data_IF_288662686745
#
_entry.id   IF_288662686745
#
_cell.length_a   1.000
_cell.length_b   1.000
_cell.length_c   1.000
_cell.angle_alpha   90.00
_cell.angle_beta   90.00
_cell.angle_gamma   90.00
#
_symmetry.space_group_name_H-M   'P 1'
#
loop_
_entity.id
_entity.type
_entity.pdbx_description
1 polymer ?
#
# COMPACT_ATOMS: atom_id res chain seq x y z
N UNK A 1 13.60 -25.96 -9.15
CA UNK A 1 13.92 -23.97 -8.22
C UNK A 1 12.93 -23.62 -8.15
N UNK A 2 11.15 -24.11 -8.13
CA UNK A 2 10.18 -23.56 -7.97
C UNK A 2 8.74 -23.51 -7.04
N UNK A 3 9.27 -24.02 -6.28
CA UNK A 3 8.37 -24.27 -4.96
C UNK A 3 8.25 -22.88 -3.94
N UNK A 4 9.44 -22.26 -3.84
CA UNK A 4 9.97 -21.50 -2.71
C UNK A 4 9.03 -19.82 -3.05
N UNK A 5 8.76 -19.91 -4.35
CA UNK A 5 8.51 -18.68 -4.64
C UNK A 5 6.98 -18.83 -4.60
N UNK A 6 5.90 -19.37 -4.77
CA UNK A 6 4.91 -19.62 -4.71
C UNK A 6 4.07 -19.48 -3.07
N UNK A 7 5.51 -20.04 -1.93
CA UNK A 7 4.90 -19.87 -0.71
C UNK A 7 4.70 -18.55 0.00
N UNK A 8 6.31 -17.93 -0.66
CA UNK A 8 6.44 -16.42 -0.38
C UNK A 8 4.60 -15.92 -0.82
N UNK A 9 3.93 -15.91 -2.03
CA UNK A 9 3.17 -15.36 -2.47
C UNK A 9 1.48 -15.74 -1.48
N UNK A 10 1.51 -16.83 -1.22
CA UNK A 10 0.49 -17.47 -0.08
C UNK A 10 0.62 -16.69 1.05
N UNK A 11 1.77 -16.85 1.67
CA UNK A 11 2.05 -16.32 3.09
C UNK A 11 1.90 -14.83 3.64
N UNK A 12 1.99 -13.79 2.07
CA UNK A 12 1.75 -12.41 2.19
C UNK A 12 0.07 -11.88 2.00
N UNK A 13 -0.61 -13.15 1.29
CA UNK A 13 -1.93 -13.41 1.54
C UNK A 13 -2.88 -13.83 3.16
N UNK A 14 -1.69 -14.40 3.82
CA UNK A 14 -2.63 -14.90 5.07
C UNK A 14 -2.07 -13.86 6.38
N UNK A 15 -1.56 -12.98 6.15
CA UNK A 15 -0.99 -11.97 6.55
C UNK A 15 -1.75 -10.17 6.23
N UNK A 16 -2.60 -10.27 5.02
CA UNK A 16 -3.68 -9.53 4.91
C UNK A 16 -4.83 -9.17 5.77
N UNK A 17 -5.18 -10.53 6.33
CA UNK A 17 -6.72 -10.67 6.77
C UNK A 17 -6.96 -10.74 8.04
N UNK A 18 -5.43 -10.99 8.52
CA UNK A 18 -5.61 -11.43 9.83
C UNK A 18 -5.42 -10.19 11.39
N UNK A 19 -5.01 -9.39 10.98
CA UNK A 19 -4.52 -8.23 11.81
C UNK A 19 -5.06 -6.55 11.30
N UNK A 20 -6.46 -6.41 11.09
CA UNK A 20 -7.09 -5.57 10.16
C UNK A 20 -7.23 -4.52 11.69
N UNK A 21 -6.38 -3.97 12.26
CA UNK A 21 -6.83 -3.10 13.15
C UNK A 21 -7.70 -1.74 12.97
N UNK A 22 -9.18 -1.71 13.46
CA UNK A 22 -9.53 -0.75 12.81
C UNK A 22 -8.65 0.78 12.47
N UNK A 23 -8.07 1.00 11.23
CA UNK A 23 -7.80 2.20 10.65
C UNK A 23 -8.65 2.94 10.56
N UNK A 24 -8.47 4.11 11.56
CA UNK A 24 -9.12 5.43 11.71
C UNK A 24 -8.81 6.99 10.71
N UNK A 25 -10.09 7.89 9.98
CA UNK A 25 -9.57 7.94 8.99
C UNK A 25 -8.91 9.50 9.16
N UNK A 26 -8.20 9.55 10.38
CA UNK A 26 -7.17 10.63 10.85
C UNK A 26 -5.77 9.70 10.72
N UNK A 27 -5.90 8.77 11.13
CA UNK A 27 -4.49 7.94 10.83
C UNK A 27 -4.65 7.85 8.52
N UNK A 28 -5.36 7.69 7.88
CA UNK A 28 -5.12 7.63 6.79
C UNK A 28 -4.69 8.94 6.40
N UNK A 29 -5.33 10.12 6.66
CA UNK A 29 -5.03 11.55 5.96
C UNK A 29 -3.74 12.00 7.12
N UNK A 30 -3.04 11.17 7.94
CA UNK A 30 -2.24 11.70 8.68
C UNK A 30 -0.56 10.89 7.83
N UNK A 31 -1.20 9.79 7.46
CA UNK A 31 -0.37 8.71 6.54
C UNK A 31 0.11 9.54 4.83
N UNK A 32 -1.32 9.70 4.20
CA UNK A 32 -0.85 10.58 2.91
C UNK A 32 -0.71 11.63 3.21
N UNK A 33 -0.54 12.19 4.06
CA UNK A 33 0.21 13.89 4.11
C UNK A 33 1.59 13.99 4.11
N UNK A 34 1.94 12.24 4.86
CA UNK A 34 3.53 12.21 5.27
C UNK A 34 4.19 11.96 3.61
N UNK A 35 2.92 10.92 3.08
CA UNK A 35 3.54 10.11 1.78
C UNK A 35 3.77 11.25 0.87
N UNK A 36 3.13 12.24 0.83
CA UNK A 36 2.97 13.71 -0.05
C UNK A 36 4.36 14.61 0.31
N UNK A 37 4.33 15.15 2.01
CA UNK A 37 5.04 15.66 1.61
C UNK A 37 6.80 15.41 1.99
N UNK A 38 6.84 14.61 2.12
CA UNK A 38 8.34 13.61 2.25
C UNK A 38 8.96 13.09 0.78
N UNK A 39 10.06 13.38 0.41
CA UNK A 39 10.53 12.61 -0.29
C UNK A 39 10.67 11.34 -1.22
N UNK A 40 8.98 10.71 -0.95
CA UNK A 40 8.48 9.59 -1.56
C UNK A 40 7.80 9.76 -2.76
N UNK A 41 8.91 9.36 -3.83
CA UNK A 41 8.95 9.68 -5.21
C UNK A 41 8.06 8.86 -5.77
N UNK A 42 8.46 7.68 -4.67
CA UNK A 42 7.35 6.54 -5.46
C UNK A 42 6.03 6.98 -5.27
N UNK A 43 5.53 7.43 -4.13
CA UNK A 43 3.84 7.62 -4.03
C UNK A 43 3.46 8.70 -4.71
N UNK A 44 4.54 9.71 -5.09
CA UNK A 44 4.11 11.04 -6.14
C UNK A 44 3.86 10.49 -7.18
N UNK A 45 4.47 9.32 -7.86
CA UNK A 45 4.88 8.68 -9.03
C UNK A 45 3.34 8.06 -9.21
N UNK A 46 2.90 6.86 -8.19
CA UNK A 46 1.50 6.56 -8.32
C UNK A 46 0.53 7.24 -8.22
N UNK A 47 0.55 8.53 -7.66
CA UNK A 47 -0.53 9.55 -7.59
C UNK A 47 -0.95 10.39 -8.55
N UNK A 48 0.42 10.52 -9.56
CA UNK A 48 0.16 10.83 -11.24
C UNK A 48 -0.48 9.89 -11.92
N UNK A 49 -0.46 8.90 -11.87
CA UNK A 49 -1.10 8.07 -12.47
C UNK A 49 -2.61 7.98 -12.67
N UNK A 50 -3.29 8.40 -12.89
CA UNK A 50 -4.95 8.86 -12.91
C UNK A 50 -5.63 7.53 -12.79
N UNK A 51 -5.13 6.12 -13.02
CA UNK A 51 -5.68 4.57 -12.23
C UNK A 51 -5.35 4.54 -10.81
N UNK A 52 -4.30 4.61 -10.85
CA UNK A 52 -3.61 4.54 -9.56
C UNK A 52 -4.56 5.50 -8.42
N UNK A 53 -4.39 6.74 -8.91
CA UNK A 53 -4.80 8.05 -7.97
C UNK A 53 -6.60 7.54 -7.50
N UNK A 54 -7.36 7.39 -8.70
CA UNK A 54 -8.54 6.93 -8.26
C UNK A 54 -8.78 5.59 -7.13
N UNK A 55 -7.85 4.63 -6.95
CA UNK A 55 -7.71 3.51 -6.18
C UNK A 55 -7.09 4.11 -4.46
N UNK A 56 -6.32 5.10 -4.78
CA UNK A 56 -5.52 5.97 -3.55
C UNK A 56 -6.22 6.64 -3.00
N UNK A 57 -7.20 7.52 -3.91
CA UNK A 57 -8.68 8.00 -2.96
C UNK A 57 -9.82 7.29 -2.81
N UNK A 58 -10.09 6.58 -3.12
CA UNK A 58 -11.53 6.03 -3.30
C UNK A 58 -11.64 4.28 -2.87
N UNK A 59 -10.47 3.75 -3.37
CA UNK A 59 -10.59 2.06 -2.38
C UNK A 59 -10.36 2.23 -1.16
N UNK A 60 -11.25 1.43 -0.39
CA UNK A 60 -11.04 1.56 1.46
C UNK A 60 -9.77 0.38 1.22
N UNK A 61 -9.74 -0.51 0.53
CA UNK A 61 -8.68 -1.58 0.86
C UNK A 61 -6.89 -0.89 0.71
N UNK A 62 -7.15 -0.15 -0.19
CA UNK A 62 -5.90 0.56 -0.82
C UNK A 62 -5.68 1.50 0.57
N UNK A 63 -6.75 2.53 0.85
CA UNK A 63 -6.27 3.41 1.80
C UNK A 63 -6.55 3.02 3.06
N UNK A 64 -7.22 1.81 3.48
CA UNK A 64 -6.72 1.05 4.93
C UNK A 64 -5.66 0.63 4.97
N UNK A 65 -4.96 0.31 3.97
CA UNK A 65 -3.47 -0.29 3.70
C UNK A 65 -2.48 0.96 3.97
N UNK A 66 -2.61 2.09 3.20
CA UNK A 66 -1.91 3.52 3.92
C UNK A 66 -2.42 3.71 5.47
N UNK A 67 -2.99 3.72 5.82
CA UNK A 67 -3.51 4.12 7.32
C UNK A 67 -2.89 2.69 8.29
N UNK A 68 -2.39 1.92 7.78
CA UNK A 68 -1.61 0.75 8.48
C UNK A 68 -0.16 1.34 8.56
N UNK A 69 0.09 2.37 8.02
CA UNK A 69 1.73 2.40 7.59
C UNK A 69 2.19 3.38 9.61
N UNK A 70 3.26 3.19 10.38
CA UNK A 70 3.67 3.12 11.13
C UNK A 70 4.28 4.49 11.11
N UNK A 71 3.92 5.93 11.44
CA UNK A 71 5.07 7.28 11.24
C UNK A 71 6.82 7.30 11.46
N UNK A 72 6.41 6.65 12.71
CA UNK A 72 7.81 6.41 13.30
C UNK A 72 8.79 5.33 12.73
N UNK A 73 8.11 4.59 11.89
CA UNK A 73 9.00 3.64 11.32
C UNK A 73 9.12 3.96 9.24
N UNK A 74 8.18 5.52 8.94
CA UNK A 74 8.22 5.75 7.87
C UNK A 74 9.50 6.80 7.45
N UNK A 75 10.33 7.12 8.02
CA UNK A 75 11.60 7.60 8.22
C UNK A 75 12.75 6.31 7.90
N UNK A 76 12.73 5.26 8.01
CA UNK A 76 13.25 4.44 7.65
C UNK A 76 12.76 3.47 6.37
N UNK A 77 14.21 3.54 5.46
CA UNK A 77 14.18 3.56 3.77
C UNK A 77 13.59 2.20 3.75
N UNK A 78 14.20 1.08 4.48
CA UNK A 78 13.80 0.07 3.98
C UNK A 78 11.87 -0.58 4.44
N UNK A 79 11.64 0.06 5.31
CA UNK A 79 10.01 0.03 5.85
C UNK A 79 9.62 0.55 4.93
N UNK A 80 9.58 1.90 4.14
CA UNK A 80 9.01 2.21 3.07
C UNK A 80 9.23 1.41 1.89
N UNK A 81 10.43 0.86 1.95
CA UNK A 81 10.29 0.38 0.30
C UNK A 81 10.02 -1.08 0.64
N UNK A 82 9.98 -1.79 1.81
CA UNK A 82 8.58 -2.96 1.88
C UNK A 82 7.39 -2.09 1.69
N UNK A 83 6.56 -1.25 2.19
CA UNK A 83 5.34 -0.38 2.36
C UNK A 83 4.89 -0.15 0.78
N UNK A 84 5.81 0.27 -0.08
CA UNK A 84 5.63 0.56 -1.68
C UNK A 84 5.48 -0.90 -2.14
N UNK A 85 6.49 -2.29 -2.06
CA UNK A 85 5.92 -3.21 -2.33
C UNK A 85 4.59 -4.02 -2.20
N UNK A 86 4.07 -3.63 -0.81
CA UNK A 86 2.65 -4.27 -0.84
C UNK A 86 1.80 -2.82 -1.18
N UNK A 87 1.53 -1.55 -1.52
CA UNK A 87 0.70 -0.70 -2.44
C UNK A 87 0.93 -0.90 -4.08
N UNK A 88 2.17 -1.11 -4.08
CA UNK A 88 1.99 -1.55 -5.49
C UNK A 88 1.75 -2.38 -5.80
N UNK A 89 1.51 -3.65 -5.37
CA UNK A 89 0.69 -5.13 -5.54
C UNK A 89 -0.87 -4.55 -5.44
N UNK A 90 -1.36 -4.46 -4.21
CA UNK A 90 -2.80 -3.93 -4.55
C UNK A 90 -3.48 -3.16 -5.82
N UNK A 91 -2.21 -1.80 -6.07
CA UNK A 91 -2.53 -1.05 -7.15
C UNK A 91 -2.85 -1.92 -8.62
N UNK A 92 -1.49 -2.70 -8.65
CA UNK A 92 -1.66 -3.61 -9.65
C UNK A 92 -2.71 -4.56 -10.00
N UNK A 93 -3.02 -4.95 -8.33
CA UNK A 93 -4.19 -6.22 -8.87
C UNK A 93 -5.80 -5.69 -9.26
N UNK A 94 -5.83 -4.48 -8.07
CA UNK A 94 -6.90 -3.82 -8.76
C UNK A 94 -6.88 -3.23 -9.90
N UNK A 95 -6.43 -2.40 -10.83
CA UNK A 95 -6.18 -2.21 -11.73
C UNK A 95 -6.43 -2.99 -12.98
N UNK A 96 -5.55 -4.56 -13.25
CA UNK A 96 -6.02 -5.43 -13.53
C UNK A 96 -7.45 -6.37 -13.38
N UNK A 97 -8.04 -6.01 -12.25
CA UNK A 97 -9.51 -6.19 -12.09
C UNK A 97 -10.55 -5.51 -12.75
N UNK A 98 -10.28 -4.08 -12.64
CA UNK A 98 -11.06 -2.96 -13.60
C UNK A 98 -11.10 -3.39 -15.03
N UNK A 99 -10.21 -3.99 -15.68
CA UNK A 99 -10.12 -4.08 -17.38
C UNK A 99 -10.56 -5.39 -17.63
N UNK A 100 -10.68 -6.89 -16.45
CA UNK A 100 -11.43 -7.48 -17.05
C UNK A 100 -13.33 -7.52 -17.13
#
# INVERSE_FOLDING_TARGET
>A
MGTLWILLDAFNILTLGWFVRQVTEDEIVRNVRFLKEEESVWYQERFANGKFRKLIIHDWEVRTMIGQFEPEKMKKLSYLTRQQKRIDRILIKKVNALVQ
#
